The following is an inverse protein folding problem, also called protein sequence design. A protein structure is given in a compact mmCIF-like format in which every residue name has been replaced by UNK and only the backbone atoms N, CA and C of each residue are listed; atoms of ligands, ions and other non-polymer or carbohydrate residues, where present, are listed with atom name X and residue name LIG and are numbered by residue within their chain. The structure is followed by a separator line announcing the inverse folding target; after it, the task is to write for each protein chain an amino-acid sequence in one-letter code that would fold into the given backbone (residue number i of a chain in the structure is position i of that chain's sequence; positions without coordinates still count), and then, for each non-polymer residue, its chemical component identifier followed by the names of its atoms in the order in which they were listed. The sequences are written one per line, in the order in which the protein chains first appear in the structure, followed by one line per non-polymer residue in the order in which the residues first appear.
data_IF_200511128852
#
_entry.id   IF_200511128852
#
_cell.length_a   1.000
_cell.length_b   1.000
_cell.length_c   1.000
_cell.angle_alpha   90.00
_cell.angle_beta   90.00
_cell.angle_gamma   90.00
#
_symmetry.space_group_name_H-M   'P 1'
#
loop_
_entity.id
_entity.type
_entity.pdbx_description
1 polymer ?
#
# COMPACT_ATOMS: atom_id res chain seq x y z
N UNK A 1 67.15 -7.87 11.21
CA UNK A 1 66.28 -8.95 10.32
C UNK A 1 65.59 -9.50 10.85
N UNK A 2 64.94 -8.86 11.94
CA UNK A 2 63.53 -9.57 11.96
C UNK A 2 62.37 -8.77 12.83
N UNK A 3 62.29 -7.68 11.43
CA UNK A 3 61.24 -6.63 11.43
C UNK A 3 60.19 -7.41 9.98
N UNK A 4 60.32 -7.68 9.35
CA UNK A 4 59.67 -8.32 8.16
C UNK A 4 59.10 -9.22 7.48
N UNK A 5 58.75 -9.67 8.94
CA UNK A 5 58.17 -11.52 8.64
C UNK A 5 56.87 -11.11 9.50
N UNK A 6 56.67 -10.20 10.14
CA UNK A 6 55.10 -10.38 11.19
C UNK A 6 54.10 -9.60 9.97
N UNK A 7 54.88 -8.74 8.98
CA UNK A 7 53.70 -8.26 8.01
C UNK A 7 53.29 -9.13 6.80
N UNK A 8 53.53 -10.35 6.58
CA UNK A 8 53.31 -11.25 5.71
C UNK A 8 52.10 -12.12 5.87
N UNK A 9 51.81 -12.38 7.52
CA UNK A 9 50.68 -13.46 8.37
C UNK A 9 49.75 -12.63 8.77
N UNK A 10 49.62 -11.50 8.57
CA UNK A 10 48.28 -10.74 8.98
C UNK A 10 48.06 -10.75 7.84
N UNK A 11 47.64 -10.65 6.10
CA UNK A 11 47.02 -10.68 5.21
C UNK A 11 46.60 -11.65 4.93
N UNK A 12 46.69 -12.87 5.13
CA UNK A 12 45.90 -13.78 4.87
C UNK A 12 44.67 -14.03 5.52
N UNK A 13 44.52 -13.72 6.60
CA UNK A 13 43.13 -13.95 7.54
C UNK A 13 42.10 -13.00 7.10
N UNK A 14 42.15 -12.08 6.01
CA UNK A 14 41.07 -11.75 5.98
C UNK A 14 40.64 -11.89 4.24
N UNK A 15 40.49 -13.06 3.88
CA UNK A 15 40.16 -13.57 2.38
C UNK A 15 38.67 -13.54 2.94
N UNK A 16 37.82 -12.56 3.60
CA UNK A 16 36.74 -12.59 3.54
C UNK A 16 36.19 -13.76 2.05
N UNK A 17 35.49 -14.73 2.63
CA UNK A 17 35.11 -15.58 1.57
C UNK A 17 34.07 -15.40 0.88
N UNK A 18 33.88 -14.39 0.15
CA UNK A 18 32.93 -13.72 -0.86
C UNK A 18 32.72 -14.88 -2.00
N UNK A 19 31.91 -16.08 -1.51
CA UNK A 19 31.20 -16.97 -1.66
C UNK A 19 30.57 -16.23 -2.74
N UNK A 20 31.15 -15.89 -4.15
CA UNK A 20 30.41 -15.06 -5.31
C UNK A 20 30.00 -16.44 -6.18
N UNK A 21 28.96 -17.02 -5.69
CA UNK A 21 28.07 -18.20 -6.36
C UNK A 21 26.90 -18.92 -5.80
N UNK A 22 25.77 -19.33 -6.43
CA UNK A 22 24.47 -20.14 -6.37
C UNK A 22 25.44 -21.58 -5.55
N UNK A 23 24.56 -22.23 -5.02
CA UNK A 23 24.71 -23.79 -5.21
C UNK A 23 25.98 -24.06 -4.48
N UNK A 24 26.51 -23.92 -3.38
CA UNK A 24 27.36 -24.23 -2.39
C UNK A 24 26.88 -24.73 -1.65
N UNK A 25 27.16 -26.08 -1.63
CA UNK A 25 26.33 -27.20 -0.45
C UNK A 25 27.39 -28.50 -0.43
N UNK A 26 27.01 -29.77 0.63
CA UNK A 26 27.39 -30.65 0.19
C UNK A 26 28.52 -31.06 -0.49
N UNK A 27 29.38 -31.63 -0.31
CA UNK A 27 30.33 -32.97 -1.28
C UNK A 27 29.09 -34.04 -1.66
N UNK A 28 28.88 -34.47 -3.24
CA UNK A 28 28.56 -35.43 -2.86
C UNK A 28 29.14 -36.79 -2.56
N UNK A 29 30.47 -37.01 -1.92
CA UNK A 29 30.97 -38.21 -1.14
C UNK A 29 30.60 -38.41 0.30
N UNK A 30 29.94 -36.68 0.78
CA UNK A 30 29.45 -36.57 2.43
C UNK A 30 27.74 -37.36 2.17
N UNK A 31 27.33 -37.21 0.83
CA UNK A 31 25.72 -37.65 0.60
C UNK A 31 26.20 -39.24 0.16
N UNK A 32 26.77 -39.97 -0.85
CA UNK A 32 27.08 -41.23 -0.99
C UNK A 32 27.33 -41.91 -0.08
N UNK A 33 26.80 -43.07 0.65
CA UNK A 33 27.20 -44.18 1.80
C UNK A 33 26.10 -44.08 2.59
N UNK A 34 25.55 -43.10 2.81
CA UNK A 34 24.45 -42.83 3.92
C UNK A 34 23.21 -43.77 3.27
N UNK A 35 23.11 -45.13 3.76
CA UNK A 35 22.03 -45.85 3.52
C UNK A 35 21.14 -45.86 5.03
N UNK A 36 20.26 -44.89 4.95
CA UNK A 36 19.69 -44.61 6.25
C UNK A 36 18.09 -45.09 6.08
N UNK A 37 17.50 -46.03 6.83
CA UNK A 37 16.51 -46.54 6.41
C UNK A 37 15.40 -46.03 7.37
N UNK A 38 14.61 -44.45 7.03
CA UNK A 38 13.74 -44.01 8.23
C UNK A 38 13.24 -42.46 6.88
N UNK A 39 12.99 -42.61 5.61
CA UNK A 39 12.22 -42.40 4.80
C UNK A 39 11.93 -42.98 4.32
N UNK A 40 10.61 -43.84 4.13
CA UNK A 40 10.91 -45.54 3.68
C UNK A 40 11.83 -45.79 2.09
N UNK A 41 13.21 -45.36 3.06
CA UNK A 41 14.43 -45.53 2.30
C UNK A 41 15.62 -44.15 2.22
N UNK A 42 14.79 -43.04 2.76
CA UNK A 42 16.03 -41.94 2.82
C UNK A 42 16.64 -41.44 4.42
N UNK A 43 17.77 -40.67 4.13
CA UNK A 43 18.69 -40.52 5.41
C UNK A 43 18.27 -39.11 6.14
N UNK A 44 18.86 -39.51 7.19
CA UNK A 44 19.51 -38.07 8.13
C UNK A 44 20.09 -37.20 7.43
N UNK A 45 19.95 -35.75 6.92
CA UNK A 45 20.74 -35.11 6.74
C UNK A 45 21.82 -34.61 8.07
N UNK A 46 23.26 -34.36 7.30
CA UNK A 46 23.94 -33.33 8.15
C UNK A 46 23.26 -32.12 8.66
N UNK A 47 23.35 -31.89 9.76
CA UNK A 47 23.08 -30.36 10.53
C UNK A 47 23.25 -29.56 8.94
N UNK A 48 22.76 -28.39 8.87
CA UNK A 48 22.54 -27.27 8.21
C UNK A 48 23.66 -27.67 6.68
N UNK A 49 23.52 -28.84 6.28
CA UNK A 49 24.38 -29.32 4.80
C UNK A 49 23.28 -28.70 3.85
N UNK A 50 21.86 -28.55 3.89
CA UNK A 50 21.93 -28.17 2.36
C UNK A 50 21.16 -26.26 2.85
N UNK A 51 22.16 -25.44 2.93
CA UNK A 51 22.07 -23.78 3.32
C UNK A 51 20.66 -23.11 2.45
N UNK A 52 20.17 -23.89 1.23
CA UNK A 52 19.38 -23.03 0.62
C UNK A 52 17.59 -23.50 1.05
N UNK A 53 17.70 -24.80 1.92
CA UNK A 53 16.35 -24.86 1.95
C UNK A 53 15.43 -24.20 2.85
N UNK A 54 14.22 -24.06 2.61
CA UNK A 54 13.32 -22.67 3.51
C UNK A 54 11.94 -23.68 4.33
N UNK A 55 11.86 -23.81 5.23
CA UNK A 55 11.02 -24.72 5.96
C UNK A 55 9.84 -23.68 6.17
N UNK A 56 8.77 -23.52 5.53
CA UNK A 56 7.17 -22.61 5.01
C UNK A 56 6.21 -23.14 5.42
N UNK A 57 5.41 -22.24 6.65
CA UNK A 57 4.42 -22.62 7.58
C UNK A 57 3.77 -21.72 6.98
N UNK A 58 2.28 -21.77 7.00
CA UNK A 58 1.36 -21.14 6.15
C UNK A 58 0.04 -20.91 7.04
N UNK A 59 0.18 -19.80 7.15
CA UNK A 59 -1.43 -20.05 8.33
C UNK A 59 -2.85 -19.82 7.81
N UNK A 60 -3.44 -20.40 8.49
CA UNK A 60 -5.31 -21.22 7.69
C UNK A 60 -6.11 -20.04 8.41
N UNK A 61 -6.84 -19.18 7.61
CA UNK A 61 -7.81 -18.50 8.23
C UNK A 61 -9.05 -19.08 9.08
N UNK A 62 -9.26 -20.57 8.33
CA UNK A 62 -9.90 -20.93 9.86
C UNK A 62 -9.15 -21.42 10.67
N UNK A 63 -9.39 -20.50 11.92
CA UNK A 63 -8.65 -20.80 12.95
C UNK A 63 -9.76 -21.63 14.26
N UNK A 64 -10.59 -22.25 13.77
CA UNK A 64 -11.43 -22.39 15.13
C UNK A 64 -11.86 -24.15 14.81
N UNK A 65 -11.36 -24.65 13.34
CA UNK A 65 -11.70 -26.05 12.94
C UNK A 65 -10.36 -26.75 12.98
N UNK A 66 -9.79 -26.40 12.95
CA UNK A 66 -8.30 -27.03 12.17
C UNK A 66 -7.26 -25.78 12.95
N UNK A 67 -6.43 -26.05 14.02
CA UNK A 67 -5.44 -25.43 14.21
C UNK A 67 -3.90 -25.58 12.91
N UNK A 68 -4.11 -26.86 11.93
CA UNK A 68 -3.13 -27.04 11.08
C UNK A 68 -2.91 -26.03 10.58
N UNK A 69 -1.54 -25.56 10.68
CA UNK A 69 -0.49 -24.81 10.02
C UNK A 69 -0.08 -25.66 8.68
N UNK A 70 -0.08 -25.09 7.55
CA UNK A 70 -0.09 -26.58 6.47
C UNK A 70 1.32 -25.61 6.68
N UNK A 71 2.38 -26.92 6.28
CA UNK A 71 3.87 -27.06 5.91
C UNK A 71 4.28 -27.22 4.50
N UNK A 72 5.03 -26.56 3.86
CA UNK A 72 5.43 -27.11 2.69
C UNK A 72 7.34 -26.80 2.84
N UNK A 73 7.98 -27.30 2.24
CA UNK A 73 9.23 -26.74 1.98
C UNK A 73 9.94 -25.86 0.97
N UNK A 74 10.90 -25.00 0.58
CA UNK A 74 11.07 -24.71 -0.71
C UNK A 74 12.45 -24.41 -0.44
N UNK A 75 13.36 -23.75 -1.63
CA UNK A 75 14.74 -23.12 -1.31
C UNK A 75 14.94 -22.01 -1.67
N UNK A 76 15.96 -21.17 -0.89
CA UNK A 76 16.59 -19.74 -1.55
C UNK A 76 17.11 -19.57 -2.91
N UNK A 77 16.86 -18.94 -3.45
CA UNK A 77 17.20 -18.58 -4.99
C UNK A 77 18.00 -17.04 -4.89
N UNK A 78 18.70 -16.70 -5.85
CA UNK A 78 19.74 -16.06 -6.17
C UNK A 78 18.74 -15.50 -7.19
N UNK A 79 19.24 -13.30 -7.42
CA UNK A 79 18.76 -12.41 -8.31
C UNK A 79 19.80 -11.86 -8.46
N UNK A 80 19.66 -11.40 -9.70
CA UNK A 80 20.89 -10.34 -10.27
C UNK A 80 21.47 -9.08 -9.42
N UNK A 81 20.49 -8.93 -8.40
CA UNK A 81 20.66 -7.72 -7.97
C UNK A 81 21.23 -7.69 -6.56
N UNK A 82 21.42 -8.92 -6.08
CA UNK A 82 21.90 -9.39 -4.07
C UNK A 82 22.83 -10.10 -4.74
N UNK A 83 24.22 -9.76 -3.96
CA UNK A 83 25.15 -10.47 -4.28
C UNK A 83 25.79 -11.13 -2.79
N UNK A 84 25.25 -10.85 -1.60
CA UNK A 84 25.14 -11.31 -0.05
C UNK A 84 24.02 -11.60 0.54
N UNK A 85 23.18 -11.59 -0.10
CA UNK A 85 21.85 -12.26 0.58
C UNK A 85 20.37 -12.28 -0.54
N UNK A 86 19.54 -12.86 -0.54
CA UNK A 86 18.71 -13.05 -1.00
C UNK A 86 17.22 -12.72 -0.43
N UNK A 87 16.38 -12.51 -1.44
CA UNK A 87 14.81 -12.35 -0.74
C UNK A 87 13.84 -13.18 -2.24
N UNK A 88 14.28 -14.03 -2.28
CA UNK A 88 12.89 -14.85 -2.85
C UNK A 88 13.28 -16.43 -2.89
N UNK A 89 12.17 -17.20 -2.43
CA UNK A 89 12.14 -18.19 -2.25
C UNK A 89 11.35 -18.88 -3.10
N UNK A 90 11.51 -20.28 -3.91
CA UNK A 90 10.85 -21.02 -4.67
C UNK A 90 9.94 -21.81 -4.11
N UNK A 91 8.81 -22.22 -4.12
CA UNK A 91 8.13 -23.40 -3.37
C UNK A 91 6.94 -23.75 -4.91
N UNK A 92 6.07 -24.39 -4.24
CA UNK A 92 5.10 -25.00 -5.03
C UNK A 92 3.68 -24.11 -4.90
N UNK A 93 3.26 -23.66 -6.00
CA UNK A 93 1.73 -23.38 -6.06
C UNK A 93 0.84 -23.60 -5.17
N UNK A 94 0.44 -25.02 -4.99
CA UNK A 94 -0.54 -25.37 -3.98
C UNK A 94 -0.56 -25.54 -2.66
N UNK A 95 0.87 -24.91 -2.18
CA UNK A 95 0.91 -24.51 -1.06
C UNK A 95 -0.26 -23.51 -0.64
N UNK A 96 -0.74 -22.57 -1.36
CA UNK A 96 -1.16 -21.25 -1.29
C UNK A 96 -2.51 -21.42 -1.83
N UNK A 97 -3.28 -22.76 -1.91
CA UNK A 97 -4.43 -22.99 -2.34
C UNK A 97 -5.52 -22.12 -2.30
N UNK A 98 -5.43 -21.49 -1.09
CA UNK A 98 -6.83 -20.58 -0.76
C UNK A 98 -6.59 -19.02 -0.25
N UNK A 99 -5.11 -18.96 -1.01
CA UNK A 99 -5.02 -17.27 -1.18
C UNK A 99 -5.10 -16.61 -2.32
N UNK A 100 -5.62 -16.98 -3.64
CA UNK A 100 -5.87 -16.87 -4.66
C UNK A 100 -6.58 -15.66 -4.82
N UNK A 101 -5.74 -14.51 -5.46
CA UNK A 101 -7.05 -13.10 -5.71
C UNK A 101 -6.15 -11.66 -5.08
N UNK A 102 -6.43 -10.72 -5.13
CA UNK A 102 -6.22 -9.17 -4.88
C UNK A 102 -6.51 -9.40 -3.22
N UNK A 103 -7.48 -10.10 -2.63
CA UNK A 103 -7.77 -10.34 -1.26
C UNK A 103 -7.20 -10.91 -0.43
N UNK A 104 -5.54 -12.05 -0.91
CA UNK A 104 -5.55 -13.01 -0.06
C UNK A 104 -3.77 -11.95 0.47
N UNK A 105 -4.22 -12.43 1.74
CA UNK A 105 -3.20 -11.96 3.29
C UNK A 105 -1.73 -12.38 2.22
N UNK A 106 -0.64 -11.27 2.35
CA UNK A 106 0.50 -11.84 1.26
C UNK A 106 1.21 -12.13 2.87
N UNK A 107 1.26 -11.83 4.52
CA UNK A 107 2.02 -12.00 4.85
C UNK A 107 1.55 -13.36 5.90
N UNK A 108 0.91 -14.49 5.23
CA UNK A 108 0.21 -15.52 5.89
C UNK A 108 1.81 -16.69 5.93
N UNK A 109 2.98 -16.66 5.35
CA UNK A 109 3.89 -17.78 4.98
C UNK A 109 5.39 -17.32 5.67
N UNK A 110 5.20 -18.20 6.55
CA UNK A 110 6.47 -17.95 8.19
C UNK A 110 7.57 -19.11 7.27
N UNK A 111 8.75 -18.37 7.27
CA UNK A 111 10.05 -19.28 6.40
C UNK A 111 11.07 -19.06 7.56
N UNK A 112 11.30 -20.25 7.27
CA UNK A 112 12.87 -20.47 8.51
C UNK A 112 13.68 -21.79 7.48
N UNK A 113 14.84 -20.50 8.01
CA UNK A 113 16.43 -21.20 7.12
C UNK A 113 17.43 -21.03 8.35
N UNK A 114 18.31 -22.00 8.03
CA UNK A 114 19.55 -22.55 8.71
C UNK A 114 18.60 -23.59 9.88
N UNK A 115 17.48 -24.18 9.65
CA UNK A 115 16.96 -25.53 10.34
C UNK A 115 17.35 -26.82 10.28
N UNK A 116 17.80 -27.35 11.36
CA UNK A 116 18.17 -28.94 11.24
C UNK A 116 16.21 -29.31 11.86
N UNK A 117 16.26 -29.27 13.35
CA UNK A 117 15.29 -29.86 13.87
C UNK A 117 14.15 -28.93 13.97
N UNK A 118 13.23 -29.46 13.33
CA UNK A 118 11.83 -28.28 13.73
C UNK A 118 10.75 -28.40 15.04
N UNK A 119 11.18 -29.68 15.89
CA UNK A 119 11.16 -29.19 17.48
C UNK A 119 11.43 -28.43 18.33
N UNK A 120 12.55 -27.76 17.96
CA UNK A 120 13.45 -27.07 18.43
C UNK A 120 13.87 -25.65 18.41
N UNK A 121 14.12 -24.82 19.19
CA UNK A 121 14.33 -23.38 18.58
C UNK A 121 16.13 -23.69 18.83
N UNK A 122 16.56 -23.26 17.17
CA UNK A 122 18.07 -23.32 16.97
C UNK A 122 18.32 -22.05 16.67
N UNK A 123 20.13 -21.69 17.32
CA UNK A 123 20.71 -20.38 17.84
C UNK A 123 20.45 -19.93 16.17
N UNK A 124 21.31 -20.90 15.15
CA UNK A 124 21.10 -20.41 13.89
C UNK A 124 20.18 -20.18 13.22
N UNK A 125 18.71 -20.73 13.53
CA UNK A 125 17.66 -20.45 12.78
C UNK A 125 17.25 -18.85 12.55
N UNK A 126 17.16 -18.81 11.12
CA UNK A 126 16.42 -17.81 10.56
C UNK A 126 15.30 -17.31 10.49
N UNK A 127 14.22 -16.30 11.07
CA UNK A 127 13.03 -16.42 10.47
C UNK A 127 12.78 -15.35 9.64
N UNK A 128 11.88 -15.72 8.12
CA UNK A 128 11.45 -14.09 7.81
C UNK A 128 9.65 -15.01 7.33
N UNK A 129 8.93 -13.79 6.88
CA UNK A 129 7.57 -13.81 6.68
C UNK A 129 7.40 -13.41 5.26
N UNK A 130 6.71 -13.58 4.41
CA UNK A 130 6.10 -13.22 3.12
C UNK A 130 5.91 -12.07 2.88
N UNK A 131 6.30 -11.16 2.17
CA UNK A 131 5.72 -9.89 1.53
C UNK A 131 4.88 -9.89 0.57
N UNK A 132 5.39 -10.78 -0.25
CA UNK A 132 4.06 -10.98 -1.53
C UNK A 132 4.11 -12.78 -1.87
N UNK A 133 2.95 -13.23 -2.47
CA UNK A 133 3.07 -14.97 -2.80
C UNK A 133 3.14 -14.31 -4.65
N UNK A 134 3.41 -15.10 -5.60
CA UNK A 134 3.31 -14.98 -6.75
C UNK A 134 3.45 -16.21 -7.26
N UNK A 135 2.18 -17.02 -7.69
CA UNK A 135 2.04 -18.19 -8.18
C UNK A 135 2.06 -18.04 -9.69
N UNK A 136 2.77 -19.20 -10.07
CA UNK A 136 2.69 -18.91 -11.76
C UNK A 136 0.85 -18.94 -12.25
N UNK A 137 0.94 -18.26 -13.30
CA UNK A 137 -0.11 -17.86 -13.94
C UNK A 137 -1.26 -18.72 -14.27
N UNK A 138 -0.39 -19.36 -15.13
CA UNK A 138 -1.07 -20.80 -15.89
C UNK A 138 -1.35 -21.89 -14.61
N UNK A 139 -1.41 -22.03 -13.35
CA UNK A 139 -1.53 -22.77 -12.27
C UNK A 139 -2.66 -23.26 -12.14
N UNK A 140 -2.84 -24.56 -12.89
CA UNK A 140 -4.04 -25.17 -12.79
C UNK A 140 -3.74 -26.77 -11.86
N UNK A 141 -5.24 -26.76 -10.66
CA UNK A 141 -5.06 -27.69 -9.79
C UNK A 141 -6.18 -28.89 -9.85
N UNK A 142 -5.17 -29.35 -10.71
CA UNK A 142 -6.04 -30.82 -10.84
C UNK A 142 -5.40 -32.27 -9.94
N UNK A 143 -5.64 -33.48 -10.52
CA UNK A 143 -5.27 -34.71 -9.73
C UNK A 143 -3.48 -34.66 -9.93
N UNK A 144 -3.26 -34.47 -11.04
CA UNK A 144 -1.44 -33.38 -11.21
C UNK A 144 -1.83 -32.34 -11.42
N UNK A 145 -1.22 -31.55 -10.27
CA UNK A 145 -1.18 -30.02 -10.81
C UNK A 145 0.07 -29.70 -11.83
N UNK A 146 -0.63 -29.06 -12.39
CA UNK A 146 0.09 -28.35 -13.71
C UNK A 146 0.76 -27.01 -13.31
N UNK A 147 2.12 -26.33 -13.59
CA UNK A 147 2.75 -25.34 -13.54
C UNK A 147 2.68 -25.21 -11.75
N UNK A 148 2.77 -26.00 -10.88
CA UNK A 148 2.94 -25.74 -9.64
C UNK A 148 3.98 -25.36 -8.89
N UNK A 149 4.27 -24.05 -9.47
CA UNK A 149 5.27 -23.53 -8.82
C UNK A 149 4.78 -22.23 -8.58
N UNK A 150 5.50 -21.43 -7.23
CA UNK A 150 5.53 -20.27 -6.78
C UNK A 150 6.22 -19.54 -5.88
N UNK A 151 6.33 -18.16 -6.33
CA UNK A 151 7.72 -17.61 -5.59
C UNK A 151 7.23 -16.91 -4.11
N UNK A 152 8.13 -16.86 -3.37
CA UNK A 152 7.88 -16.38 -1.97
C UNK A 152 8.54 -14.98 -1.80
N UNK A 153 8.56 -13.65 -2.05
CA UNK A 153 9.46 -12.91 -1.48
C UNK A 153 8.97 -12.53 -0.12
N UNK A 154 10.35 -12.29 0.38
CA UNK A 154 10.72 -12.39 1.87
C UNK A 154 10.14 -10.77 2.02
N UNK A 155 10.06 -10.34 3.48
CA UNK A 155 9.59 -8.66 4.20
C UNK A 155 10.92 -8.29 4.06
N UNK A 156 11.62 -8.94 4.16
CA UNK A 156 13.33 -8.89 4.49
C UNK A 156 14.71 -9.52 3.85
N UNK A 157 15.84 -9.08 3.19
CA UNK A 157 16.47 -10.08 2.38
C UNK A 157 17.13 -10.83 3.40
N UNK A 158 17.82 -12.40 3.21
CA UNK A 158 18.14 -13.09 4.41
C UNK A 158 19.99 -12.72 3.54
N UNK A 159 20.66 -12.46 4.76
CA UNK A 159 22.00 -12.46 4.43
C UNK A 159 22.83 -13.92 4.13
N UNK A 160 23.30 -14.11 3.40
CA UNK A 160 24.14 -15.06 3.15
C UNK A 160 25.19 -15.32 3.95
N UNK A 161 25.34 -16.69 4.60
CA UNK A 161 26.39 -17.44 5.86
C UNK A 161 27.09 -18.76 5.18
N UNK A 162 27.18 -19.48 5.71
CA UNK A 162 27.70 -20.83 5.87
C UNK A 162 26.71 -21.32 5.58
N UNK A 163 25.49 -20.66 6.28
CA UNK A 163 24.00 -22.19 6.41
C UNK A 163 23.20 -21.63 5.69
N UNK A 164 22.87 -20.44 5.04
CA UNK A 164 22.00 -19.88 4.04
C UNK A 164 22.49 -19.39 2.80
N UNK A 165 22.38 -19.83 2.44
CA UNK A 165 23.09 -19.32 1.02
C UNK A 165 21.67 -19.86 -0.45
N UNK A 166 21.50 -19.46 -1.67
CA UNK A 166 21.43 -19.76 -2.56
C UNK A 166 21.24 -20.98 -3.19
N UNK A 167 20.29 -21.52 -4.09
CA UNK A 167 20.47 -23.04 -4.98
C UNK A 167 20.73 -21.97 -6.56
N UNK A 168 21.11 -23.03 -7.09
CA UNK A 168 21.42 -22.24 -8.90
C UNK A 168 19.96 -22.79 -9.53
N UNK A 169 19.72 -21.76 -10.43
CA UNK A 169 18.67 -22.14 -11.60
C UNK A 169 19.11 -23.03 -12.26
N UNK A 170 18.84 -23.65 -13.04
CA UNK A 170 18.80 -24.18 -14.12
C UNK A 170 19.13 -23.18 -15.57
N UNK A 171 20.36 -23.23 -15.95
CA UNK A 171 20.84 -22.22 -17.21
C UNK A 171 20.22 -23.11 -18.68
N UNK A 172 19.99 -22.61 -19.53
CA UNK A 172 19.62 -23.25 -20.80
C UNK A 172 20.63 -24.10 -21.36
N UNK A 173 20.48 -25.48 -21.79
CA UNK A 173 21.05 -26.49 -21.77
C UNK A 173 21.42 -27.32 -20.51
N UNK A 174 21.05 -26.97 -19.45
CA UNK A 174 21.42 -27.62 -18.13
C UNK A 174 20.47 -28.58 -18.43
N UNK A 175 20.92 -30.18 -18.22
CA UNK A 175 20.15 -31.50 -17.89
C UNK A 175 19.89 -31.91 -16.90
N UNK A 176 19.12 -32.78 -16.42
CA UNK A 176 19.69 -33.13 -15.07
C UNK A 176 20.32 -34.75 -15.55
N UNK A 177 21.65 -34.23 -15.35
CA UNK A 177 22.74 -35.44 -15.91
C UNK A 177 23.13 -35.47 -14.47
N UNK A 178 23.77 -36.72 -14.11
CA UNK A 178 24.52 -37.33 -12.90
C UNK A 178 24.13 -38.24 -12.53
N UNK A 179 24.64 -38.56 -11.45
CA UNK A 179 25.16 -39.63 -10.94
C UNK A 179 23.52 -39.87 -10.23
N UNK A 180 23.62 -39.18 -9.46
CA UNK A 180 21.98 -38.92 -8.82
C UNK A 180 21.56 -37.43 -8.28
N UNK A 181 20.13 -36.89 -7.91
CA UNK A 181 19.79 -35.89 -7.71
C UNK A 181 19.43 -36.47 -6.54
N UNK A 182 18.93 -35.32 -5.77
CA UNK A 182 18.29 -35.18 -4.22
C UNK A 182 17.37 -34.59 -4.03
N UNK A 183 16.29 -34.97 -3.19
CA UNK A 183 15.00 -34.02 -2.46
C UNK A 183 15.57 -34.41 -0.75
N UNK A 184 15.33 -33.09 -0.36
CA UNK A 184 15.53 -32.59 1.08
C UNK A 184 14.47 -32.07 1.51
N UNK A 185 13.99 -32.38 2.75
CA UNK A 185 12.65 -31.62 3.40
C UNK A 185 12.35 -32.30 5.00
N UNK A 186 11.54 -31.80 5.54
CA UNK A 186 10.93 -32.10 7.25
C UNK A 186 9.64 -32.82 6.68
N UNK A 187 9.03 -33.45 5.71
CA UNK A 187 7.87 -34.16 5.42
C UNK A 187 7.99 -35.70 6.42
N UNK A 188 6.75 -35.92 6.75
CA UNK A 188 6.27 -37.27 7.39
C UNK A 188 7.28 -38.03 7.27
N UNK A 189 7.78 -38.96 7.97
CA UNK A 189 8.63 -40.03 7.91
C UNK A 189 8.16 -41.61 7.84
N UNK A 190 6.93 -41.72 7.99
CA UNK A 190 6.51 -43.05 7.49
C UNK A 190 4.65 -43.25 7.04
N UNK A 191 3.83 -43.87 6.28
CA UNK A 191 3.02 -44.30 6.16
C UNK A 191 1.72 -44.69 7.20
N UNK A 192 1.16 -43.92 7.65
CA UNK A 192 0.24 -44.90 8.69
C UNK A 192 0.06 -44.53 9.97
N UNK A 193 1.22 -43.32 11.09
CA UNK A 193 1.21 -42.72 11.78
C UNK A 193 1.14 -41.27 12.05
N UNK A 194 0.13 -41.49 12.47
CA UNK A 194 -0.71 -39.67 12.58
C UNK A 194 0.45 -38.45 13.26
N UNK A 195 1.00 -39.45 14.41
CA UNK A 195 2.33 -38.79 15.02
C UNK A 195 3.54 -38.75 14.76
N UNK A 196 4.15 -38.58 13.64
CA UNK A 196 5.45 -38.41 13.07
C UNK A 196 5.43 -37.27 11.70
N UNK A 197 5.43 -36.46 12.60
CA UNK A 197 5.76 -34.79 11.90
C UNK A 197 7.37 -35.12 11.87
N UNK A 198 8.06 -34.99 10.37
CA UNK A 198 9.36 -35.21 10.63
C UNK A 198 9.66 -33.57 10.91
N UNK A 199 10.88 -34.06 12.28
CA UNK A 199 11.59 -33.08 12.92
C UNK A 199 12.65 -32.50 12.92
N UNK A 200 13.42 -33.91 12.32
CA UNK A 200 14.80 -33.63 12.12
C UNK A 200 14.65 -33.57 10.25
N UNK A 201 15.84 -32.32 10.00
CA UNK A 201 15.99 -32.78 8.08
C UNK A 201 16.18 -33.88 7.58
N UNK A 202 15.97 -34.19 6.48
CA UNK A 202 16.15 -35.70 5.67
C UNK A 202 16.40 -35.50 4.28
N UNK A 203 16.85 -36.09 3.82
CA UNK A 203 17.14 -36.09 2.35
C UNK A 203 17.22 -37.82 1.77
N UNK A 204 16.75 -37.80 0.32
CA UNK A 204 16.65 -38.77 -0.39
C UNK A 204 17.70 -39.01 -1.93
N UNK A 205 17.85 -39.74 -2.58
CA UNK A 205 18.92 -39.97 -3.40
C UNK A 205 17.78 -40.40 -5.03
N UNK A 206 18.17 -40.10 -6.13
CA UNK A 206 17.38 -40.31 -7.24
C UNK A 206 18.15 -40.53 -8.32
N UNK A 207 17.86 -41.42 -9.20
CA UNK A 207 19.00 -41.54 -10.03
C UNK A 207 18.19 -41.76 -11.88
N UNK A 208 16.84 -41.96 -11.78
CA UNK A 208 15.83 -42.26 -12.85
C UNK A 208 14.94 -41.41 -12.77
N UNK A 209 15.58 -40.42 -14.03
CA UNK A 209 14.27 -39.18 -14.08
C UNK A 209 13.37 -39.32 -15.66
N UNK A 210 12.19 -38.97 -15.80
CA UNK A 210 11.84 -38.53 -17.12
C UNK A 210 11.06 -37.20 -17.42
N UNK A 211 11.20 -36.57 -18.27
CA UNK A 211 11.09 -35.52 -18.83
C UNK A 211 10.00 -35.24 -19.77
N UNK A 212 8.66 -34.59 -18.99
CA UNK A 212 7.52 -34.53 -20.36
C UNK A 212 6.98 -33.18 -20.28
N UNK A 213 7.14 -31.87 -21.08
CA UNK A 213 6.77 -31.13 -21.43
C UNK A 213 7.69 -30.40 -19.85
N UNK A 214 6.39 -29.37 -18.82
CA UNK A 214 7.04 -29.10 -17.97
C UNK A 214 7.05 -29.66 -16.68
N UNK A 215 7.21 -31.73 -16.89
CA UNK A 215 7.26 -32.22 -15.35
C UNK A 215 8.47 -32.90 -15.51
N UNK A 216 9.38 -33.49 -14.21
CA UNK A 216 9.97 -34.34 -14.21
C UNK A 216 9.24 -35.19 -13.26
N UNK A 217 9.65 -36.86 -13.99
CA UNK A 217 9.28 -37.54 -12.97
C UNK A 217 10.31 -38.96 -12.54
N UNK A 218 10.36 -38.93 -11.59
CA UNK A 218 11.08 -40.06 -11.01
C UNK A 218 10.81 -41.13 -11.05
N UNK A 219 11.71 -42.26 -11.62
CA UNK A 219 11.48 -43.50 -12.09
C UNK A 219 11.98 -44.53 -11.17
N UNK A 220 12.18 -44.20 -9.65
CA UNK A 220 13.18 -45.06 -9.06
C UNK A 220 12.21 -46.09 -7.93
N UNK A 221 11.59 -47.12 -8.18
CA UNK A 221 10.86 -48.36 -8.07
C UNK A 221 11.01 -48.45 -6.27
N UNK A 222 12.20 -48.31 -5.66
CA UNK A 222 12.59 -48.33 -4.35
C UNK A 222 12.96 -47.29 -3.58
N UNK A 223 12.94 -45.66 -4.49
CA UNK A 223 13.68 -44.29 -4.37
C UNK A 223 12.52 -43.81 -2.81
N UNK A 224 12.60 -43.48 -1.71
CA UNK A 224 12.16 -42.65 -0.78
C UNK A 224 10.91 -41.71 -1.61
N UNK A 225 9.67 -41.98 -1.08
CA UNK A 225 8.49 -41.03 -1.69
C UNK A 225 8.62 -39.67 -0.77
N UNK A 226 8.11 -38.93 -1.41
CA UNK A 226 7.95 -37.03 -1.21
C UNK A 226 6.98 -37.41 -0.04
N UNK A 227 6.90 -36.95 1.05
CA UNK A 227 5.81 -36.85 2.37
C UNK A 227 5.11 -35.81 2.10
N UNK A 228 3.98 -35.84 3.14
CA UNK A 228 3.34 -34.59 3.21
C UNK A 228 4.16 -33.53 4.17
N UNK A 229 4.37 -32.57 3.45
CA UNK A 229 5.64 -31.60 4.10
C UNK A 229 6.85 -30.86 3.24
N UNK A 230 7.24 -32.16 2.45
CA UNK A 230 8.05 -32.10 1.48
C UNK A 230 7.76 -31.05 0.04
N UNK A 231 6.47 -31.04 0.02
CA UNK A 231 6.17 -30.34 -1.25
C UNK A 231 5.99 -28.88 -1.46
N UNK A 232 6.82 -28.46 -2.60
CA UNK A 232 7.75 -27.16 -2.50
C UNK A 232 9.13 -27.16 -2.51
N UNK A 233 9.44 -28.60 -1.75
CA UNK A 233 10.74 -28.79 -1.55
C UNK A 233 11.89 -29.03 -3.09
N UNK A 234 13.15 -28.70 -3.13
CA UNK A 234 14.00 -28.57 -4.47
C UNK A 234 14.39 -30.02 -4.98
N UNK A 235 14.10 -30.17 -6.01
CA UNK A 235 15.02 -31.39 -6.61
C UNK A 235 16.28 -30.89 -7.21
N UNK A 236 17.00 -31.09 -6.46
CA UNK A 236 18.67 -30.47 -6.52
C UNK A 236 19.71 -31.70 -6.95
N UNK A 237 20.32 -31.30 -8.27
CA UNK A 237 21.81 -32.27 -8.87
C UNK A 237 22.92 -31.28 -8.95
N UNK A 238 23.94 -32.13 -8.68
CA UNK A 238 25.46 -31.34 -8.32
C UNK A 238 25.68 -31.60 -10.62
N UNK A 239 26.13 -30.32 -10.60
CA UNK A 239 26.24 -30.09 -12.38
C UNK A 239 27.61 -30.88 -12.65
N UNK A 240 27.33 -32.01 -14.01
CA UNK A 240 28.34 -32.87 -13.82
C UNK A 240 29.76 -32.12 -14.04
N UNK A 241 30.53 -32.93 -13.51
CA UNK A 241 32.39 -32.17 -13.73
C UNK A 241 32.18 -30.85 -12.62
N UNK A 242 31.51 -30.48 -11.99
CA UNK A 242 31.39 -29.40 -11.55
C UNK A 242 30.99 -29.65 -9.71
N UNK A 243 31.27 -28.75 -9.01
CA UNK A 243 30.62 -28.46 -7.32
C UNK A 243 29.31 -27.80 -6.90
N UNK A 244 28.75 -27.40 -8.07
CA UNK A 244 27.86 -26.70 -8.00
C UNK A 244 26.47 -27.15 -7.92
N UNK A 245 25.86 -27.10 -7.02
CA UNK A 245 24.59 -27.66 -7.05
C UNK A 245 23.15 -26.82 -7.66
N UNK A 246 22.14 -27.74 -8.51
CA UNK A 246 21.20 -26.81 -9.57
C UNK A 246 20.26 -27.43 -8.84
N UNK A 247 19.59 -26.28 -8.76
CA UNK A 247 17.77 -26.87 -8.99
C UNK A 247 16.72 -27.04 -10.13
N UNK A 248 16.79 -28.40 -10.61
CA UNK A 248 16.29 -28.55 -11.79
C UNK A 248 14.25 -28.83 -11.68
N UNK A 249 13.99 -29.03 -10.77
CA UNK A 249 12.14 -29.12 -10.24
C UNK A 249 11.90 -28.67 -8.84
N UNK A 250 10.69 -29.13 -8.57
CA UNK A 250 9.67 -28.51 -7.09
C UNK A 250 8.53 -29.23 -7.28
N UNK A 251 8.98 -30.20 -5.69
CA UNK A 251 8.40 -31.26 -5.33
C UNK A 251 6.78 -30.43 -5.18
N UNK A 252 5.44 -31.30 -5.96
CA UNK A 252 4.45 -31.51 -6.15
C UNK A 252 3.28 -31.88 -5.36
N UNK A 253 3.26 -33.25 -5.87
CA UNK A 253 2.23 -34.72 -5.44
C UNK A 253 2.82 -36.28 -5.74
N UNK A 254 2.98 -36.92 -5.25
CA UNK A 254 3.48 -37.94 -5.30
C UNK A 254 2.35 -39.08 -5.28
N UNK A 255 2.19 -39.98 -6.71
CA UNK A 255 0.93 -40.55 -7.45
C UNK A 255 0.33 -41.58 -6.53
N UNK A 256 1.39 -41.78 -5.16
CA UNK A 256 0.75 -42.55 -4.00
C UNK A 256 -0.37 -42.00 -3.57
N UNK A 257 -1.16 -40.89 -3.29
CA UNK A 257 -1.83 -40.40 -2.99
C UNK A 257 -3.09 -40.67 -4.01
N UNK A 258 -2.72 -41.02 -5.10
CA UNK A 258 -3.79 -41.49 -5.91
C UNK A 258 -4.13 -43.25 -6.12
N UNK A 259 -3.28 -43.94 -5.64
CA UNK A 259 -3.35 -45.38 -5.16
C UNK A 259 -5.05 -45.62 -4.43
N UNK A 260 -5.09 -44.73 -3.47
CA UNK A 260 -5.75 -45.01 -2.64
C UNK A 260 -7.63 -44.32 -3.80
N UNK A 261 -7.51 -43.86 -4.69
CA UNK A 261 -8.77 -44.14 -5.98
C UNK A 261 -8.72 -45.23 -6.93
N UNK A 262 -7.57 -45.59 -7.14
CA UNK A 262 -7.08 -46.86 -8.14
C UNK A 262 -7.03 -47.85 -7.43
N UNK A 263 -7.90 -48.97 -6.80
CA UNK A 263 -7.42 -50.54 -6.66
C UNK A 263 -6.89 -51.21 -8.14
N UNK A 264 -5.62 -50.90 -8.40
CA UNK A 264 -5.30 -52.21 -9.28
C UNK A 264 -3.92 -51.19 -9.67
N UNK A 265 -2.83 -52.09 -9.53
CA UNK A 265 -2.01 -51.82 -10.15
C UNK A 265 -0.47 -52.06 -9.35
N UNK A 266 0.81 -52.71 -9.65
CA UNK A 266 1.74 -52.79 -8.46
C UNK A 266 2.86 -52.01 -8.75
N UNK A 267 2.29 -50.73 -9.54
CA UNK A 267 3.50 -49.71 -10.28
C UNK A 267 3.93 -49.05 -8.37
N UNK A 268 5.89 -49.06 -8.35
CA UNK A 268 6.34 -48.30 -7.13
C UNK A 268 6.21 -46.88 -7.77
N UNK A 269 5.81 -45.87 -7.23
CA UNK A 269 5.77 -44.57 -6.33
C UNK A 269 6.38 -43.58 -7.82
N UNK A 270 5.73 -43.02 -8.72
CA UNK A 270 6.59 -41.99 -9.36
C UNK A 270 6.20 -40.57 -8.39
N UNK A 271 7.17 -40.22 -7.85
CA UNK A 271 7.11 -38.77 -7.78
C UNK A 271 7.00 -37.41 -8.77
N UNK A 272 5.58 -36.64 -8.63
CA UNK A 272 5.99 -35.67 -9.58
C UNK A 272 6.99 -34.66 -9.12
N UNK A 273 7.52 -33.97 -9.73
CA UNK A 273 8.07 -32.74 -9.47
C UNK A 273 7.20 -31.88 -10.80
N UNK A 274 6.44 -31.21 -10.40
CA UNK A 274 5.57 -30.54 -11.02
C UNK A 274 5.83 -29.52 -11.64
N UNK A 275 7.18 -29.11 -11.72
CA UNK A 275 7.35 -27.83 -12.40
C UNK A 275 8.79 -28.36 -12.75
N UNK A 276 9.46 -28.14 -14.24
CA UNK A 276 11.12 -27.84 -14.89
C UNK A 276 11.34 -26.81 -14.92
N UNK A 277 12.67 -26.25 -14.17
CA UNK A 277 12.79 -24.74 -13.68
C UNK A 277 13.85 -24.13 -15.06
N UNK A 278 14.30 -25.38 -16.13
CA UNK A 278 14.87 -25.04 -17.16
C UNK A 278 13.63 -24.78 -18.64
N UNK A 279 12.87 -24.58 -18.13
CA UNK A 279 11.81 -24.03 -19.36
C UNK A 279 10.51 -22.69 -18.56
N UNK A 280 11.16 -22.13 -17.69
CA UNK A 280 10.82 -21.22 -16.74
C UNK A 280 11.53 -20.03 -17.06
N UNK A 281 11.24 -18.99 -17.80
CA UNK A 281 12.48 -17.70 -18.01
C UNK A 281 12.11 -17.29 -16.17
N UNK A 282 12.80 -18.02 -15.37
CA UNK A 282 12.79 -16.89 -14.00
C UNK A 282 13.39 -15.63 -13.79
N UNK A 283 14.33 -15.69 -14.40
CA UNK A 283 15.39 -14.35 -14.50
C UNK A 283 14.58 -12.86 -15.33
N UNK A 284 14.00 -13.54 -16.29
CA UNK A 284 13.34 -12.38 -16.99
C UNK A 284 11.79 -11.99 -16.39
N UNK A 285 10.77 -13.24 -16.00
CA UNK A 285 10.07 -13.16 -15.14
C UNK A 285 10.01 -12.14 -13.72
N UNK A 286 10.96 -12.45 -12.89
CA UNK A 286 11.76 -11.97 -11.78
C UNK A 286 11.91 -10.36 -12.03
N UNK A 287 12.77 -10.09 -13.18
CA UNK A 287 12.73 -8.56 -13.44
C UNK A 287 11.68 -8.12 -14.03
N UNK A 288 11.12 -8.63 -14.75
CA UNK A 288 9.37 -7.63 -15.27
C UNK A 288 8.71 -7.64 -13.89
N UNK A 289 8.27 -8.59 -12.64
CA UNK A 289 7.90 -8.54 -11.93
C UNK A 289 7.98 -7.23 -10.63
N UNK A 290 10.09 -6.57 -10.49
CA UNK A 290 10.50 -6.17 -10.20
C UNK A 290 10.01 -4.22 -10.68
N UNK A 291 10.01 -4.32 -11.97
CA UNK A 291 9.71 -3.53 -13.18
C UNK A 291 8.23 -2.75 -12.45
N UNK A 292 7.42 -3.98 -12.48
CA UNK A 292 5.94 -3.51 -12.15
C UNK A 292 5.29 -3.31 -11.12
N UNK A 293 6.54 -3.90 -9.62
CA UNK A 293 6.14 -3.03 -8.56
C UNK A 293 6.53 -1.58 -8.67
N UNK A 294 7.81 -1.47 -9.68
CA UNK A 294 8.60 0.14 -9.32
C UNK A 294 6.98 1.31 -9.90
N UNK A 295 6.49 0.25 -11.00
CA UNK A 295 5.85 1.52 -11.52
C UNK A 295 4.74 1.23 -10.58
N UNK A 296 4.19 0.68 -10.32
CA UNK A 296 2.69 0.79 -9.00
C UNK A 296 3.01 1.38 -8.08
N UNK A 297 4.10 1.50 -7.90
CA UNK A 297 4.78 2.48 -6.35
C UNK A 297 4.63 4.12 -7.08
N UNK A 298 5.38 4.31 -8.39
CA UNK A 298 5.57 5.12 -8.89
C UNK A 298 3.91 5.63 -9.18
N UNK A 299 3.03 4.88 -9.34
CA UNK A 299 1.75 5.35 -9.83
C UNK A 299 1.06 5.84 -8.79
N UNK A 300 1.36 5.30 -7.20
CA UNK A 300 0.01 5.22 -6.58
C UNK A 300 1.08 6.56 -5.11
N UNK A 301 2.31 7.09 -5.65
CA UNK A 301 2.78 8.30 -5.44
C UNK A 301 2.46 9.59 -5.88
N UNK A 302 1.68 9.49 -7.46
CA UNK A 302 1.30 10.48 -8.20
C UNK A 302 0.11 10.62 -8.21
N UNK A 303 -0.80 9.39 -7.46
CA UNK A 303 -2.12 9.57 -6.73
C UNK A 303 -2.29 10.31 -5.62
N UNK A 304 -1.42 9.95 -4.70
CA UNK A 304 -1.84 10.87 -3.65
C UNK A 304 -1.18 11.91 -3.99
N UNK A 305 0.04 12.66 -4.74
CA UNK A 305 0.01 13.76 -4.77
C UNK A 305 -1.11 14.57 -5.18
N UNK A 306 -1.98 13.88 -6.08
CA UNK A 306 -3.01 14.36 -6.80
C UNK A 306 -4.25 14.75 -5.91
N UNK A 307 -4.19 13.60 -4.81
CA UNK A 307 -5.66 13.54 -3.60
C UNK A 307 -5.22 14.71 -3.19
N UNK A 308 -3.95 15.39 -2.49
CA UNK A 308 -3.66 16.42 -1.78
C UNK A 308 -3.75 17.64 -2.16
N UNK A 309 -3.69 18.11 -3.82
CA UNK A 309 -4.31 18.62 -4.76
C UNK A 309 -5.41 18.99 -4.85
N UNK A 310 -6.47 17.74 -5.24
CA UNK A 310 -7.98 17.72 -4.79
C UNK A 310 -8.36 18.37 -3.74
N UNK A 311 -7.62 18.68 -1.97
CA UNK A 311 -7.98 18.66 -1.05
C UNK A 311 -7.68 19.66 -0.53
N UNK A 312 -6.43 20.60 -1.36
CA UNK A 312 -6.42 22.01 -1.17
C UNK A 312 -7.30 22.78 -1.79
N UNK A 313 -7.64 22.56 -2.97
CA UNK A 313 -8.27 22.83 -4.32
C UNK A 313 -10.18 23.00 -3.32
N UNK A 314 -10.05 22.17 -2.88
CA UNK A 314 -11.56 21.96 -1.63
C UNK A 314 -11.53 23.02 -0.59
N UNK A 315 -10.22 23.33 -0.32
CA UNK A 315 -10.07 24.10 0.63
C UNK A 315 -10.44 25.30 0.39
N UNK A 316 -9.58 25.42 -1.06
CA UNK A 316 -9.63 27.10 -1.72
C UNK A 316 -11.22 27.33 -1.70
N UNK A 317 -11.70 26.33 -2.50
CA UNK A 317 -13.25 26.46 -3.32
C UNK A 317 -13.87 26.84 -2.20
N UNK A 318 -13.97 26.21 -0.89
CA UNK A 318 -14.64 26.46 0.69
C UNK A 318 -14.34 28.23 0.88
N UNK A 319 -12.80 28.67 1.01
CA UNK A 319 -12.49 29.90 1.12
C UNK A 319 -13.36 30.99 -0.11
N UNK A 320 -12.95 30.56 -0.98
CA UNK A 320 -13.85 31.45 -2.23
C UNK A 320 -15.49 31.53 -1.72
N UNK A 321 -16.43 30.17 -1.85
CA UNK A 321 -17.48 30.73 -1.39
C UNK A 321 -17.75 31.55 -0.43
N UNK A 322 -16.88 31.47 0.83
CA UNK A 322 -17.34 32.70 2.13
C UNK A 322 -16.83 34.07 2.02
N UNK A 323 -16.11 34.08 0.79
CA UNK A 323 -15.62 35.30 0.39
C UNK A 323 -16.38 36.32 -0.49
N UNK A 324 -17.39 35.30 -1.14
CA UNK A 324 -18.17 35.65 -2.16
C UNK A 324 -20.15 35.86 -1.62
N UNK A 325 -20.32 35.18 0.22
CA UNK A 325 -20.88 35.22 1.25
C UNK A 325 -20.96 36.70 1.62
N UNK A 326 -19.73 37.34 1.94
CA UNK A 326 -19.64 38.31 2.76
C UNK A 326 -19.33 39.76 1.54
N UNK A 327 -19.28 39.05 0.79
CA UNK A 327 -19.21 40.49 -0.76
C UNK A 327 -20.77 40.78 -0.66
N UNK A 328 -21.60 39.65 -0.90
CA UNK A 328 -22.89 39.50 -1.16
C UNK A 328 -23.77 40.65 0.16
N UNK A 329 -23.33 40.26 1.33
CA UNK A 329 -23.55 40.95 2.43
C UNK A 329 -23.28 42.60 2.73
N UNK A 330 -22.05 42.49 2.49
CA UNK A 330 -21.16 44.29 1.75
C UNK A 330 -22.16 45.00 0.78
N UNK A 331 -23.08 44.05 -0.21
CA UNK A 331 -23.48 45.18 -1.37
C UNK A 331 -24.49 45.26 -0.99
N UNK A 332 -25.39 44.39 -0.30
CA UNK A 332 -26.87 44.81 0.08
C UNK A 332 -26.57 45.89 1.26
N UNK A 333 -25.28 45.87 2.67
CA UNK A 333 -25.39 46.69 3.44
C UNK A 333 -25.70 48.58 3.04
N UNK A 334 -24.14 48.18 1.98
CA UNK A 334 -24.46 49.98 0.85
C UNK A 334 -25.52 50.01 0.42
N UNK A 335 -26.71 48.96 -0.37
CA UNK A 335 -28.04 49.57 -1.10
C UNK A 335 -28.53 49.88 0.31
N UNK A 336 -28.67 49.11 1.23
CA UNK A 336 -29.78 49.96 2.55
C UNK A 336 -29.11 51.45 2.81
N UNK A 337 -27.83 51.44 2.74
CA UNK A 337 -27.09 52.82 3.32
C UNK A 337 -27.73 53.68 1.99
N UNK A 338 -27.51 53.39 0.46
CA UNK A 338 -27.72 54.20 -0.44
C UNK A 338 -29.52 54.91 -0.37
N UNK A 339 -30.13 53.52 -0.06
CA UNK A 339 -31.47 53.97 0.45
C UNK A 339 -31.65 55.34 1.30
N UNK A 340 -31.60 54.69 2.55
CA UNK A 340 -31.81 55.60 3.91
C UNK A 340 -31.17 57.27 3.40
N UNK A 341 -29.93 57.30 2.22
CA UNK A 341 -29.51 58.48 2.63
C UNK A 341 -30.39 59.52 1.39
N UNK A 342 -31.01 58.24 0.17
CA UNK A 342 -32.19 59.12 -0.40
C UNK A 342 -33.21 59.49 0.53
N UNK A 343 -33.52 58.59 1.00
CA UNK A 343 -34.92 59.12 2.17
C UNK A 343 -34.47 60.42 2.65
N UNK A 344 -33.17 60.67 3.81
CA UNK A 344 -33.01 61.94 4.13
C UNK A 344 -32.21 62.91 3.02
N UNK A 345 -31.85 62.78 1.96
CA UNK A 345 -31.81 63.71 1.10
C UNK A 345 -33.17 64.70 0.55
N UNK A 346 -34.50 63.64 0.56
CA UNK A 346 -36.04 64.15 0.72
C UNK A 346 -36.02 64.67 1.62
N UNK A 347 -36.28 64.51 2.60
CA UNK A 347 -36.46 65.29 4.06
C UNK A 347 -36.08 66.20 4.35
N UNK A 348 -34.83 66.12 3.98
CA UNK A 348 -34.19 67.82 3.86
C UNK A 348 -34.55 68.78 2.89
N UNK A 349 -34.61 67.85 1.85
CA UNK A 349 -35.43 69.12 0.56
C UNK A 349 -37.19 69.76 0.97
N UNK A 350 -37.68 68.88 1.69
CA UNK A 350 -38.79 69.27 2.67
C UNK A 350 -39.07 69.79 3.53
N UNK A 351 -38.02 69.72 4.06
CA UNK A 351 -37.68 70.82 5.54
C UNK A 351 -37.68 72.10 4.99
N UNK A 352 -36.32 72.01 3.74
CA UNK A 352 -36.01 73.52 2.77
C UNK A 352 -36.94 73.97 2.53
N UNK A 353 -37.98 73.41 1.70
CA UNK A 353 -39.38 74.34 1.32
C UNK A 353 -40.42 74.19 1.93
N UNK A 354 -40.67 73.74 3.61
CA UNK A 354 -41.09 74.35 4.76
C UNK A 354 -40.89 75.73 5.53
N UNK A 355 -39.24 75.65 5.00
CA UNK A 355 -38.67 76.79 5.82
C UNK A 355 -39.15 77.92 4.76
N UNK A 356 -38.90 77.48 3.70
CA UNK A 356 -39.12 78.76 2.03
C UNK A 356 -40.87 79.12 2.42
N UNK A 357 -41.54 78.29 2.66
CA UNK A 357 -42.90 78.44 2.59
C UNK A 357 -43.38 79.36 3.87
N UNK A 358 -42.80 79.11 5.42
CA UNK A 358 -42.67 80.09 6.56
C UNK A 358 -42.21 81.05 6.62
N UNK A 359 -41.11 81.52 5.74
CA UNK A 359 -40.23 82.79 5.30
C UNK A 359 -41.18 83.73 4.31
N UNK A 360 -42.37 82.96 3.15
CA UNK A 360 -43.21 83.51 3.09
C UNK A 360 -44.43 84.18 3.81
N UNK A 361 -45.23 83.17 4.51
CA UNK A 361 -46.40 83.22 5.32
C UNK A 361 -45.90 84.50 6.36
N UNK A 362 -44.76 84.73 6.65
CA UNK A 362 -44.10 85.88 7.16
C UNK A 362 -43.88 87.16 6.80
N UNK A 363 -43.49 87.00 5.72
CA UNK A 363 -43.55 88.22 5.29
C UNK A 363 -44.72 88.81 4.64
N UNK A 364 -45.85 87.62 4.21
CA UNK A 364 -47.18 87.99 3.86
C UNK A 364 -47.76 88.79 4.92
N UNK A 365 -47.91 87.97 5.93
CA UNK A 365 -48.60 88.63 7.58
C UNK A 365 -47.91 89.96 7.53
N UNK A 366 -46.61 90.36 7.62
CA UNK A 366 -46.10 91.78 8.10
C UNK A 366 -46.42 93.06 6.77
N UNK A 367 -46.81 92.62 5.16
CA UNK A 367 -47.76 92.87 4.19
C UNK A 367 -48.93 94.06 4.66
N UNK A 368 -49.53 92.60 5.61
CA UNK A 368 -50.94 92.90 5.81
C UNK A 368 -51.28 93.61 7.07
N UNK A 369 -50.01 93.27 7.59
CA UNK A 369 -50.38 94.25 8.93
C UNK A 369 -50.00 95.89 8.88
N UNK A 370 -49.05 96.17 7.82
CA UNK A 370 -48.72 97.70 7.45
C UNK A 370 -49.87 98.24 6.47
N UNK A 371 -50.78 97.40 5.71
CA UNK A 371 -51.61 98.06 4.99
C UNK A 371 -53.20 98.21 5.93
N UNK A 372 -53.25 97.64 6.98
CA UNK A 372 -53.78 98.07 8.36
C UNK A 372 -53.93 99.36 9.22
N UNK A 373 -52.77 99.34 9.31
CA UNK A 373 -51.70 100.76 10.00
C UNK A 373 -52.15 101.52 8.96
N UNK A 374 -51.69 101.74 7.74
CA UNK A 374 -52.19 102.68 7.09
C UNK A 374 -53.99 103.09 6.75
N UNK A 375 -54.20 102.08 6.22
CA UNK A 375 -55.73 102.58 6.83
C UNK A 375 -55.90 103.28 8.01
N UNK A 376 -56.07 102.71 9.24
CA UNK A 376 -56.17 103.16 10.36
C UNK A 376 -54.89 105.00 11.01
N UNK A 377 -54.24 104.63 10.17
CA UNK A 377 -53.49 106.31 9.71
C UNK A 377 -54.65 107.44 9.09
N UNK A 378 -55.10 106.92 7.74
CA UNK A 378 -56.16 107.50 7.25
C UNK A 378 -57.57 107.84 7.68
N UNK A 379 -57.86 105.97 8.58
CA UNK A 379 -58.85 107.27 9.23
C UNK A 379 -58.72 108.12 10.49
N UNK A 380 -57.43 107.77 10.96
CA UNK A 380 -57.40 109.01 12.38
C UNK A 380 -56.94 110.44 11.29
N UNK A 381 -56.90 110.29 10.14
CA UNK A 381 -56.48 111.47 9.56
C UNK A 381 -57.73 112.25 9.33
N UNK A 382 -58.58 111.41 8.54
CA UNK A 382 -60.01 111.92 8.41
C UNK A 382 -60.91 112.61 9.57
N UNK A 383 -60.89 111.99 10.91
CA UNK A 383 -61.41 112.05 12.28
C UNK A 383 -60.23 113.40 12.85
N UNK A 384 -59.14 113.51 12.53
CA UNK A 384 -58.03 114.81 12.96
C UNK A 384 -59.15 115.94 12.12
N UNK A 385 -59.53 115.76 10.29
CA UNK A 385 -59.97 116.97 9.87
C UNK A 385 -61.18 117.32 10.65
N UNK A 386 -62.09 115.96 10.85
CA UNK A 386 -63.26 116.14 11.16
C UNK A 386 -63.24 116.94 12.86
N UNK A 387 -62.53 116.51 13.56
CA UNK A 387 -61.90 117.28 15.05
C UNK A 387 -61.95 118.55 14.71
N UNK A 388 -60.81 119.13 13.58
CA UNK A 388 -60.47 120.63 13.25
C UNK A 388 -61.69 121.27 12.60
N UNK A 389 -62.52 120.86 11.87
CA UNK A 389 -64.06 121.41 11.37
C UNK A 389 -64.57 121.93 12.51
N UNK A 390 -65.07 120.29 13.56
CA UNK A 390 -65.86 120.66 14.40
C UNK A 390 -65.29 121.85 15.78
N UNK A 391 -64.12 122.08 16.02
CA UNK A 391 -63.72 123.11 16.31
C UNK A 391 -63.90 124.12 15.70
N UNK A 392 -63.46 124.52 14.63
CA UNK A 392 -63.84 126.15 13.71
C UNK A 392 -65.80 126.47 13.94
N UNK A 393 -66.00 125.03 13.85
CA UNK A 393 -67.40 125.53 14.03
C UNK A 393 -67.93 125.82 15.73
N UNK A 394 -67.40 125.19 16.43
CA UNK A 394 -67.11 125.71 17.62
C UNK A 394 -66.59 127.04 17.90
N UNK A 395 -65.37 127.86 17.69
CA UNK A 395 -65.38 128.75 17.33
C UNK A 395 -66.19 130.11 17.07
N UNK A 396 -66.84 129.30 15.91
CA UNK A 396 -67.57 130.17 15.16
C UNK A 396 -68.80 130.39 16.22
N UNK A 397 -69.24 129.15 16.65
CA UNK A 397 -70.69 129.32 17.45
C UNK A 397 -70.07 130.29 19.26
N UNK A 398 -68.55 130.07 19.34
CA UNK A 398 -68.46 131.02 20.32
C UNK A 398 -67.75 132.68 20.38
N UNK A 399 -68.02 132.67 19.08
CA UNK A 399 -67.69 134.00 18.42
C UNK A 399 -69.45 134.81 18.05
N UNK A 400 -70.03 133.87 18.07
CA UNK A 400 -71.42 134.41 18.02
C UNK A 400 -72.04 134.38 19.40
N UNK A 401 -71.66 133.63 20.70
CA UNK A 401 -72.12 134.44 21.84
C UNK A 401 -71.37 134.90 22.12
N UNK A 402 -70.56 135.41 22.09
CA UNK A 402 -69.49 136.60 22.44
C UNK A 402 -69.83 138.13 22.03
N UNK A 403 -70.91 138.40 21.04
CA UNK A 403 -71.28 139.18 20.18
C UNK A 403 -72.83 139.66 20.90
N UNK A 404 -72.95 139.17 21.31
CA UNK A 404 -74.54 138.79 22.05
C UNK A 404 -74.31 139.12 23.84
N UNK A 405 -73.38 139.03 24.08
CA UNK A 405 -73.09 139.80 25.58
C UNK A 405 -72.58 141.14 25.38
#
# INVERSE_FOLDING_TARGET
MKFAIVSFITILSYCSYVASGCGEGPSQSKLDGVKGNRIVNGARAIPHAFPWLAHITIESKRKNLFPDLRTCTGSLIDTPKMTNSSIYVVTAAHCFRNNKGPFGNPQIAHVRFASYDMSMEEPLRKKRTSAKIITHEGYQKYQVSINDIALVKLTKPIPYSSYVRSICLPQSGDKIEGKACYFAGWGRTIKGSALSSGKELMYASYEKFQETGNMIYTLDKNAASIAKGDSGGPLMCIRPGEKTWVQHGVASVSIGDLTNYLRRSSVSLLAIIGFSLSRWPMESNLRLLEENEKLSNEYKLAQLKLDRKAEALLIISQELASCQDERDNLQRKCAELALKCREQRRLLKAQKIREQQAEQTSRKDQADILQTLNRVNDENRALSAEIEHLNAELAEAHGDAKASI
#
